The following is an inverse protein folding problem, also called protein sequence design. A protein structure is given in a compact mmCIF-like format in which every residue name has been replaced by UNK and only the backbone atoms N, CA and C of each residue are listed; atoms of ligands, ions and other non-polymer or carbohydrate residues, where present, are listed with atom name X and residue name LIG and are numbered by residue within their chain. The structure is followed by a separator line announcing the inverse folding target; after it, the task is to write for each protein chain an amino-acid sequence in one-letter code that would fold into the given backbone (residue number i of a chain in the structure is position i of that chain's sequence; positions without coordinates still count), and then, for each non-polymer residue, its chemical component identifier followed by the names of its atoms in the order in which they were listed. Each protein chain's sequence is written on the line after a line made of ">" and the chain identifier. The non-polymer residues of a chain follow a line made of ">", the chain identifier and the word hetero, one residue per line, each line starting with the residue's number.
data_IF_494982142461
#
_entry.id   IF_494982142461
#
_cell.length_a   1.000
_cell.length_b   1.000
_cell.length_c   1.000
_cell.angle_alpha   90.00
_cell.angle_beta   90.00
_cell.angle_gamma   90.00
#
_symmetry.space_group_name_H-M   'P 1'
#
loop_
_entity.id
_entity.type
_entity.pdbx_description
1 polymer ?
#
# COMPACT_ATOMS: atom_id res chain seq x y z
N UNK A 1 -0.46 1.72 38.89
CA UNK A 1 -1.32 2.15 40.50
C UNK A 1 -0.11 2.77 40.63
N UNK A 2 -0.21 3.91 41.33
CA UNK A 2 0.59 5.33 41.48
C UNK A 2 1.22 4.62 42.63
N UNK A 3 2.60 4.97 42.84
CA UNK A 3 3.69 4.61 44.01
C UNK A 3 3.71 6.20 45.10
N UNK A 4 2.92 6.02 45.99
CA UNK A 4 2.83 7.32 47.11
C UNK A 4 4.05 7.81 47.42
N UNK A 5 4.95 8.33 46.93
CA UNK A 5 6.07 8.62 48.08
C UNK A 5 5.64 10.15 48.86
N UNK A 6 6.69 10.24 49.62
CA UNK A 6 6.54 11.19 50.63
C UNK A 6 7.53 12.57 50.08
N UNK A 7 6.90 13.81 49.47
CA UNK A 7 7.69 15.03 49.07
C UNK A 7 7.56 16.07 50.24
N UNK A 8 9.00 16.20 50.98
CA UNK A 8 9.15 17.38 51.75
C UNK A 8 10.10 18.54 51.54
N UNK A 9 9.11 19.77 51.83
CA UNK A 9 10.03 21.11 51.30
C UNK A 9 9.92 22.23 52.48
N UNK A 10 10.44 22.43 52.68
CA UNK A 10 10.48 23.54 53.87
C UNK A 10 9.38 23.23 55.20
N UNK A 11 9.57 22.17 55.47
CA UNK A 11 8.46 21.46 56.94
C UNK A 11 7.29 21.25 56.51
N UNK A 12 7.30 21.28 54.98
CA UNK A 12 5.95 20.58 54.60
C UNK A 12 6.03 19.17 53.73
N UNK A 13 5.23 18.34 54.49
CA UNK A 13 5.49 17.07 53.56
C UNK A 13 3.92 16.50 53.35
N UNK A 14 4.07 16.15 51.90
CA UNK A 14 2.92 15.53 51.07
C UNK A 14 3.14 14.59 50.33
N UNK A 15 2.00 13.36 50.05
CA UNK A 15 2.48 12.43 49.15
C UNK A 15 1.86 12.80 47.79
N UNK A 16 3.03 12.37 46.80
CA UNK A 16 3.14 12.48 45.67
C UNK A 16 2.69 11.47 44.73
N UNK A 17 1.63 11.00 43.91
CA UNK A 17 1.89 9.90 43.06
C UNK A 17 2.53 9.91 41.86
N UNK A 18 3.75 8.94 41.86
CA UNK A 18 4.53 8.37 40.72
C UNK A 18 4.15 7.25 39.73
N UNK A 19 3.90 7.78 38.42
CA UNK A 19 4.04 8.45 37.80
C UNK A 19 3.03 9.62 37.72
N UNK A 20 3.24 10.97 37.60
CA UNK A 20 2.03 11.72 37.63
C UNK A 20 1.36 12.17 35.99
N UNK A 21 0.09 11.84 36.21
CA UNK A 21 -0.52 12.54 35.33
C UNK A 21 -0.42 14.29 34.63
N UNK A 22 -0.33 15.17 36.09
CA UNK A 22 -0.19 16.35 35.63
C UNK A 22 1.27 17.27 35.56
N UNK A 23 1.57 18.13 34.45
CA UNK A 23 2.52 18.78 34.54
C UNK A 23 2.98 19.23 35.96
N UNK A 24 4.64 18.75 36.13
CA UNK A 24 5.48 19.45 37.21
C UNK A 24 4.95 21.19 37.53
N UNK A 25 4.59 22.08 36.70
CA UNK A 25 4.55 23.18 37.12
C UNK A 25 3.00 23.60 37.51
N UNK A 26 2.05 23.23 37.10
CA UNK A 26 1.04 23.00 37.66
C UNK A 26 0.97 22.20 39.65
N UNK A 27 1.67 21.47 38.95
CA UNK A 27 1.70 20.80 40.92
C UNK A 27 2.95 21.71 41.43
N UNK A 28 3.63 22.57 41.21
CA UNK A 28 4.40 23.52 41.99
C UNK A 28 3.15 24.35 42.42
N UNK A 29 2.18 25.27 41.49
CA UNK A 29 1.47 26.31 41.99
C UNK A 29 0.52 25.57 42.83
N UNK A 30 -0.22 24.29 42.61
CA UNK A 30 -1.13 23.61 43.63
C UNK A 30 -0.41 23.81 45.07
N UNK A 31 0.53 22.99 45.14
CA UNK A 31 1.64 23.47 46.38
C UNK A 31 1.57 24.66 47.08
N UNK A 32 2.20 25.67 46.00
CA UNK A 32 2.03 27.29 46.68
C UNK A 32 0.64 27.59 47.07
N UNK A 33 -0.15 27.38 46.65
CA UNK A 33 -1.63 27.76 46.86
C UNK A 33 -2.05 26.92 48.29
N UNK A 34 -1.60 25.95 48.36
CA UNK A 34 -2.22 25.07 49.71
C UNK A 34 -0.77 25.10 50.57
N UNK A 35 -0.21 25.95 50.18
CA UNK A 35 0.86 26.04 51.74
C UNK A 35 1.27 27.06 51.65
N UNK A 36 0.23 28.43 51.05
CA UNK A 36 0.24 29.66 51.16
C UNK A 36 1.49 30.53 51.09
N UNK A 37 1.97 29.56 50.00
CA UNK A 37 4.05 30.15 49.81
C UNK A 37 4.43 31.75 49.32
N UNK A 38 5.06 32.17 49.38
CA UNK A 38 5.15 33.45 48.71
C UNK A 38 5.60 32.67 47.05
N UNK A 39 5.19 33.69 46.29
CA UNK A 39 5.37 33.37 44.84
C UNK A 39 6.38 33.17 44.25
N UNK A 40 7.89 33.83 45.00
CA UNK A 40 9.21 34.20 44.69
C UNK A 40 9.89 32.49 44.78
N UNK A 41 9.35 32.19 45.74
CA UNK A 41 9.92 30.41 46.09
C UNK A 41 9.48 29.39 44.70
N UNK A 42 8.47 29.83 43.69
CA UNK A 42 8.14 28.99 43.18
C UNK A 42 9.07 28.36 41.94
N UNK A 43 10.59 29.05 41.49
CA UNK A 43 11.41 28.69 40.61
C UNK A 43 12.49 27.46 41.64
N UNK A 44 12.46 27.77 42.58
CA UNK A 44 13.30 26.82 43.90
C UNK A 44 12.39 25.71 43.76
N UNK A 45 10.95 25.63 44.17
CA UNK A 45 10.22 24.48 44.43
C UNK A 45 10.06 24.19 42.86
N UNK A 46 9.64 24.28 42.24
CA UNK A 46 9.70 23.60 40.73
C UNK A 46 11.04 22.79 40.24
N UNK A 47 12.03 23.46 40.69
CA UNK A 47 13.46 22.38 40.46
C UNK A 47 13.30 21.52 41.42
N UNK A 48 13.02 21.36 42.45
CA UNK A 48 13.32 20.57 43.73
C UNK A 48 12.03 19.00 43.54
N UNK A 49 11.03 19.85 42.74
CA UNK A 49 10.06 19.22 42.07
C UNK A 49 10.34 18.11 41.17
N UNK A 50 11.27 18.80 40.50
CA UNK A 50 11.75 18.04 38.86
C UNK A 50 12.71 17.10 39.33
N UNK A 51 13.67 17.12 40.18
CA UNK A 51 14.65 16.87 41.08
C UNK A 51 14.34 15.62 40.99
N UNK A 52 13.27 15.41 42.36
CA UNK A 52 12.37 14.63 42.88
C UNK A 52 11.62 13.43 42.15
N UNK A 53 10.91 14.17 41.00
CA UNK A 53 10.10 13.40 40.43
C UNK A 53 11.22 12.74 39.08
N UNK A 54 12.32 12.99 38.91
CA UNK A 54 13.24 12.52 37.90
C UNK A 54 13.57 11.31 39.02
N UNK A 55 14.42 11.47 40.25
CA UNK A 55 14.92 10.57 40.94
C UNK A 55 13.74 9.57 41.44
N UNK A 56 12.74 9.90 41.62
CA UNK A 56 12.19 8.37 41.93
C UNK A 56 11.22 7.84 41.02
N UNK A 57 11.21 8.44 39.28
CA UNK A 57 10.44 8.19 38.55
C UNK A 57 11.48 7.18 37.80
N UNK A 58 13.08 7.23 37.99
CA UNK A 58 14.30 6.18 37.90
C UNK A 58 14.35 5.38 38.97
N UNK A 59 14.20 5.18 40.29
CA UNK A 59 13.41 4.24 40.91
C UNK A 59 12.72 3.21 40.46
N UNK A 60 11.40 4.12 40.68
CA UNK A 60 9.95 3.04 39.92
C UNK A 60 10.20 2.47 39.08
N UNK A 61 10.75 3.10 37.67
CA UNK A 61 11.36 2.05 36.52
C UNK A 61 12.16 1.07 36.96
N UNK A 62 13.40 1.49 37.29
CA UNK A 62 14.09 0.45 38.03
C UNK A 62 13.70 -0.80 38.80
N UNK A 63 13.09 -0.29 39.75
CA UNK A 63 12.43 -1.54 40.11
C UNK A 63 11.26 -2.34 39.37
N UNK A 64 10.39 -1.55 38.45
CA UNK A 64 9.54 -2.11 37.95
C UNK A 64 10.08 -2.96 36.21
N UNK A 65 10.79 -2.43 35.98
CA UNK A 65 12.24 -3.16 35.33
C UNK A 65 12.60 -4.73 36.13
N UNK A 66 13.26 -4.76 37.30
CA UNK A 66 13.53 -5.60 37.94
C UNK A 66 12.81 -6.57 38.14
N UNK A 67 11.28 -6.38 38.74
CA UNK A 67 10.21 -7.44 38.57
C UNK A 67 10.18 -7.59 37.48
N UNK A 68 9.80 -7.28 36.48
CA UNK A 68 9.93 -8.01 35.11
C UNK A 68 10.84 -8.91 33.97
N UNK A 69 12.12 -8.46 34.81
CA UNK A 69 13.32 -9.36 34.39
C UNK A 69 13.16 -10.63 35.69
N UNK A 70 12.97 -10.16 36.96
CA UNK A 70 13.53 -11.50 37.77
C UNK A 70 12.61 -13.07 37.21
N UNK A 71 11.41 -13.08 36.50
CA UNK A 71 10.87 -13.76 36.03
C UNK A 71 11.92 -14.82 34.88
N UNK A 72 12.71 -13.74 34.51
CA UNK A 72 13.68 -14.21 33.31
C UNK A 72 14.62 -15.31 33.88
N UNK A 73 15.11 -14.48 34.69
CA UNK A 73 16.28 -14.91 35.67
C UNK A 73 16.01 -15.85 36.86
N UNK A 74 15.07 -16.24 37.28
CA UNK A 74 14.68 -17.58 37.99
C UNK A 74 14.01 -18.68 37.23
N UNK A 75 13.95 -18.86 35.62
CA UNK A 75 14.22 -19.55 34.75
C UNK A 75 11.95 -19.89 34.78
N UNK A 76 11.61 -19.37 35.49
CA UNK A 76 9.88 -19.60 35.18
C UNK A 76 9.43 -18.85 33.65
N UNK A 77 9.60 -19.32 32.96
CA UNK A 77 9.42 -19.03 31.83
C UNK A 77 8.86 -19.52 30.68
N UNK A 78 7.78 -19.48 30.16
CA UNK A 78 7.09 -19.75 29.36
C UNK A 78 8.14 -19.33 27.76
N UNK A 79 8.71 -19.34 26.76
CA UNK A 79 9.25 -18.73 25.53
C UNK A 79 8.01 -18.35 24.74
N UNK A 80 7.02 -19.90 25.03
CA UNK A 80 5.51 -19.29 23.85
C UNK A 80 4.68 -18.31 24.22
N UNK A 81 4.68 -17.99 25.48
CA UNK A 81 3.94 -16.58 26.00
C UNK A 81 4.68 -15.32 25.58
N UNK A 82 6.01 -15.46 25.60
CA UNK A 82 6.73 -14.12 25.14
C UNK A 82 6.63 -13.96 23.41
N UNK A 83 6.58 -15.32 22.83
CA UNK A 83 6.09 -15.40 21.19
C UNK A 83 5.18 -14.67 20.65
N UNK A 84 4.00 -15.16 21.40
CA UNK A 84 2.86 -14.60 21.00
C UNK A 84 2.42 -12.65 21.62
N UNK A 85 3.19 -12.61 22.83
CA UNK A 85 3.33 -11.32 23.37
C UNK A 85 3.64 -10.37 22.11
N UNK A 86 5.25 -10.66 22.02
CA UNK A 86 6.11 -10.04 21.02
C UNK A 86 5.08 -10.35 19.67
N UNK A 87 4.44 -11.33 18.99
CA UNK A 87 3.50 -11.43 18.18
C UNK A 87 2.68 -10.14 17.72
N UNK A 88 1.63 -10.05 19.51
CA UNK A 88 0.90 -9.20 19.16
C UNK A 88 1.72 -7.87 19.31
N UNK A 89 2.27 -7.38 19.66
CA UNK A 89 3.19 -6.02 19.84
C UNK A 89 3.67 -5.70 18.38
N UNK A 90 4.16 -6.91 17.01
CA UNK A 90 4.43 -6.56 16.32
C UNK A 90 3.43 -6.39 15.09
N UNK A 91 1.98 -7.24 15.38
CA UNK A 91 1.19 -6.79 14.92
C UNK A 91 0.39 -5.41 14.99
N UNK A 92 0.28 -4.93 16.18
CA UNK A 92 -0.07 -3.54 16.71
C UNK A 92 1.08 -2.86 15.90
N UNK A 93 1.87 -2.91 16.09
CA UNK A 93 3.23 -2.18 15.57
C UNK A 93 3.22 -2.03 13.67
N UNK A 94 2.65 -2.60 13.41
CA UNK A 94 2.51 -2.99 11.45
C UNK A 94 1.22 -2.56 10.96
N UNK A 95 0.09 -2.59 11.80
CA UNK A 95 -0.81 -1.84 11.94
C UNK A 95 -0.63 -0.29 11.52
N UNK A 96 0.53 -0.03 12.59
CA UNK A 96 0.95 1.62 12.95
C UNK A 96 1.82 1.81 11.51
N UNK A 97 2.82 0.91 11.20
CA UNK A 97 3.63 1.17 10.02
C UNK A 97 3.15 1.11 8.41
N UNK A 98 2.02 0.21 8.73
CA UNK A 98 1.18 0.24 7.03
C UNK A 98 0.48 1.62 6.76
N UNK A 99 0.29 2.45 7.78
CA UNK A 99 0.16 3.69 7.30
C UNK A 99 0.80 4.70 6.81
N UNK A 100 2.54 3.97 7.17
CA UNK A 100 3.41 4.91 6.94
C UNK A 100 4.47 4.45 5.24
N UNK A 101 4.38 3.26 5.03
CA UNK A 101 4.29 2.70 3.87
C UNK A 101 3.04 2.23 2.31
N UNK A 102 2.74 3.60 2.06
CA UNK A 102 1.45 3.19 0.96
C UNK A 102 1.95 2.11 -0.03
N UNK A 103 1.78 0.90 0.25
CA UNK A 103 2.10 0.07 -1.12
C UNK A 103 1.84 0.86 -2.23
N UNK A 104 3.22 0.26 -2.89
CA UNK A 104 3.71 1.60 -4.16
C UNK A 104 2.28 0.87 -4.90
N UNK A 105 1.99 1.84 -5.91
CA UNK A 105 0.74 1.66 -6.83
C UNK A 105 0.72 0.61 -7.62
N UNK A 106 2.02 -0.38 -7.85
CA UNK A 106 2.17 -1.95 -8.54
C UNK A 106 1.80 -2.78 -8.11
N UNK A 107 2.49 -2.62 -6.22
CA UNK A 107 1.73 -3.92 -5.83
C UNK A 107 0.04 -4.00 -5.50
N UNK A 108 -0.12 -3.01 -5.65
CA UNK A 108 -1.98 -2.72 -5.65
C UNK A 108 -2.43 -3.67 -6.98
N UNK A 109 -1.67 -3.07 -8.00
CA UNK A 109 -2.06 -3.53 -8.92
C UNK A 109 -2.20 -4.53 -9.22
N UNK A 110 -0.66 -5.61 -9.22
CA UNK A 110 -0.61 -6.50 -9.10
C UNK A 110 -1.74 -7.62 -8.57
N UNK A 111 -1.82 -7.14 -6.64
CA UNK A 111 -2.40 -7.95 -6.18
C UNK A 111 -3.99 -7.94 -6.33
N UNK A 112 -4.38 -6.85 -6.89
CA UNK A 112 -6.15 -6.59 -7.69
C UNK A 112 -6.23 -7.88 -8.71
N UNK A 113 -4.90 -8.00 -9.68
CA UNK A 113 -4.93 -8.32 -10.77
C UNK A 113 -5.14 -9.95 -10.74
N UNK A 114 -4.15 -10.06 -9.63
CA UNK A 114 -4.39 -11.66 -9.18
C UNK A 114 -5.27 -12.05 -8.35
N UNK A 115 -5.86 -11.31 -7.28
CA UNK A 115 -7.39 -11.33 -7.24
C UNK A 115 -8.48 -11.73 -8.06
N UNK A 116 -8.65 -10.76 -9.12
CA UNK A 116 -9.23 -11.10 -10.00
C UNK A 116 -9.29 -12.50 -11.08
N UNK A 117 -8.07 -12.70 -11.54
CA UNK A 117 -7.56 -13.72 -11.85
C UNK A 117 -8.07 -15.13 -11.14
N UNK A 118 -8.00 -15.07 -9.67
CA UNK A 118 -7.92 -16.34 -8.91
C UNK A 118 -9.70 -16.09 -8.57
N UNK A 119 -10.35 -15.36 -8.33
CA UNK A 119 -11.94 -15.13 -7.92
C UNK A 119 -12.28 -15.75 -9.46
N UNK A 120 -12.14 -17.31 -9.65
CA UNK A 120 -12.70 -18.00 -10.51
C UNK A 120 -13.93 -17.65 -11.27
N UNK A 121 -14.71 -16.82 -10.62
CA UNK A 121 -16.03 -16.19 -11.51
C UNK A 121 -15.71 -15.48 -12.44
N UNK A 122 -14.71 -14.62 -12.57
CA UNK A 122 -14.41 -13.71 -13.84
C UNK A 122 -13.17 -14.35 -14.87
N UNK A 123 -12.58 -15.43 -14.55
CA UNK A 123 -12.34 -16.70 -15.17
C UNK A 123 -13.11 -16.84 -16.57
N UNK A 124 -14.13 -17.28 -16.15
CA UNK A 124 -15.15 -18.18 -17.22
C UNK A 124 -15.08 -16.51 -18.40
N UNK A 125 -15.69 -15.75 -18.17
CA UNK A 125 -16.13 -14.89 -18.25
C UNK A 125 -15.31 -14.02 -19.30
N UNK A 126 -14.06 -14.07 -18.80
CA UNK A 126 -13.00 -13.86 -19.66
C UNK A 126 -12.09 -14.76 -21.02
N UNK A 127 -12.50 -16.12 -20.70
CA UNK A 127 -12.35 -17.03 -21.31
C UNK A 127 -13.63 -17.00 -22.14
N UNK A 128 -14.99 -16.75 -21.74
CA UNK A 128 -15.97 -16.56 -23.27
C UNK A 128 -15.70 -15.19 -23.90
N UNK A 129 -15.23 -14.40 -23.56
CA UNK A 129 -14.76 -12.79 -24.16
C UNK A 129 -13.58 -13.50 -25.45
N UNK A 130 -12.39 -14.16 -24.82
CA UNK A 130 -11.40 -14.63 -25.71
C UNK A 130 -12.07 -15.64 -26.75
N UNK A 131 -13.26 -16.32 -26.52
CA UNK A 131 -13.43 -17.49 -27.49
C UNK A 131 -14.40 -16.57 -28.19
N UNK A 132 -15.03 -15.61 -28.20
CA UNK A 132 -16.08 -14.88 -29.15
C UNK A 132 -15.16 -13.84 -30.07
N UNK A 133 -14.06 -13.06 -29.06
CA UNK A 133 -12.81 -12.40 -30.48
C UNK A 133 -12.45 -13.24 -31.00
N UNK A 134 -12.05 -14.34 -31.04
CA UNK A 134 -11.53 -15.28 -31.80
C UNK A 134 -11.99 -15.53 -32.48
N UNK A 135 -13.11 -16.21 -32.53
CA UNK A 135 -14.11 -16.35 -33.79
C UNK A 135 -14.93 -15.06 -34.73
N UNK A 136 -14.85 -13.87 -33.55
CA UNK A 136 -15.49 -12.88 -34.60
C UNK A 136 -14.26 -12.19 -35.87
N UNK A 137 -13.05 -12.57 -35.22
CA UNK A 137 -11.57 -12.26 -36.05
C UNK A 137 -11.50 -13.45 -37.19
N UNK A 138 -11.75 -14.64 -36.99
CA UNK A 138 -11.69 -15.20 -37.91
C UNK A 138 -12.54 -15.38 -38.99
N UNK A 139 -13.58 -14.99 -38.63
CA UNK A 139 -14.64 -14.55 -39.42
C UNK A 139 -14.64 -13.34 -40.79
N UNK A 140 -14.15 -12.46 -39.62
CA UNK A 140 -13.25 -11.00 -40.40
C UNK A 140 -12.12 -11.50 -41.60
N UNK A 141 -11.49 -12.28 -40.93
CA UNK A 141 -10.19 -12.58 -41.72
C UNK A 141 -10.59 -13.84 -43.14
N UNK A 142 -11.64 -14.09 -42.78
CA UNK A 142 -12.03 -15.27 -44.19
C UNK A 142 -12.93 -14.11 -45.16
N UNK A 143 -13.48 -13.12 -44.28
CA UNK A 143 -14.66 -12.09 -45.35
C UNK A 143 -13.47 -11.79 -46.48
N UNK A 144 -12.17 -11.18 -45.52
CA UNK A 144 -11.34 -10.97 -46.16
C UNK A 144 -10.47 -11.52 -47.22
N UNK A 145 -10.34 -13.08 -46.87
CA UNK A 145 -9.43 -13.59 -48.17
C UNK A 145 -10.25 -14.45 -49.05
N UNK A 146 -11.71 -14.06 -48.64
CA UNK A 146 -12.93 -13.95 -49.74
C UNK A 146 -12.91 -13.07 -50.84
N UNK A 147 -12.70 -12.02 -50.03
CA UNK A 147 -12.79 -10.22 -50.59
C UNK A 147 -11.46 -10.54 -51.68
N UNK A 148 -10.28 -10.95 -51.26
CA UNK A 148 -9.06 -10.94 -51.86
C UNK A 148 -8.88 -11.94 -53.29
N UNK A 149 -9.93 -12.75 -53.30
CA UNK A 149 -9.87 -14.16 -53.83
C UNK A 149 -10.64 -13.45 -54.92
N UNK A 150 -11.93 -12.98 -54.82
CA UNK A 150 -12.76 -11.90 -55.68
C UNK A 150 -12.20 -11.04 -56.26
N UNK A 151 -11.21 -10.16 -55.92
CA UNK A 151 -10.88 -9.18 -56.70
C UNK A 151 -9.53 -9.99 -57.44
N UNK A 152 -9.05 -10.74 -56.84
CA UNK A 152 -8.18 -11.49 -57.91
C UNK A 152 -8.80 -12.31 -58.94
N UNK A 153 -9.91 -12.36 -59.06
CA UNK A 153 -11.11 -13.30 -59.89
C UNK A 153 -10.81 -12.16 -61.34
N UNK A 154 -11.60 -11.22 -60.64
CA UNK A 154 -11.79 -10.02 -61.18
C UNK A 154 -10.73 -9.18 -61.99
N UNK A 155 -9.52 -9.37 -61.54
CA UNK A 155 -8.04 -8.69 -62.20
C UNK A 155 -7.44 -9.66 -63.27
N UNK A 156 -7.73 -11.05 -62.87
CA UNK A 156 -7.61 -12.30 -63.52
C UNK A 156 -8.20 -12.24 -65.06
N UNK A 157 -9.47 -12.21 -65.03
CA UNK A 157 -10.83 -11.71 -66.14
C UNK A 157 -10.24 -10.56 -66.72
N UNK A 158 -10.24 -9.45 -66.45
CA UNK A 158 -9.90 -8.14 -66.67
C UNK A 158 -8.56 -8.40 -67.65
N UNK A 159 -7.39 -8.74 -67.20
CA UNK A 159 -6.51 -9.02 -68.21
C UNK A 159 -6.54 -10.11 -69.22
N UNK A 160 -7.65 -10.83 -68.82
CA UNK A 160 -7.56 -11.99 -69.98
C UNK A 160 -8.39 -11.81 -71.16
N UNK A 161 -9.38 -10.70 -70.98
CA UNK A 161 -10.22 -10.23 -71.35
C UNK A 161 -9.45 -9.25 -72.79
N UNK A 162 -8.44 -8.39 -72.12
CA UNK A 162 -7.53 -7.65 -72.35
C UNK A 162 -6.91 -8.09 -73.53
N UNK A 163 -6.11 -9.15 -73.04
CA UNK A 163 -4.95 -9.89 -73.77
C UNK A 163 -5.40 -10.94 -75.00
N UNK A 164 -7.05 -11.46 -75.19
CA UNK A 164 -7.68 -12.00 -75.84
C UNK A 164 -8.17 -11.73 -77.28
N UNK A 165 -8.55 -10.36 -76.93
CA UNK A 165 -9.38 -8.85 -77.84
C UNK A 165 -7.99 -8.76 -78.66
N UNK A 166 -8.29 -8.52 -80.11
CA UNK A 166 -7.16 -8.18 -81.36
C UNK A 166 -6.34 -7.09 -80.69
N UNK A 167 -4.80 -7.03 -81.11
CA UNK A 167 -3.80 -5.28 -80.58
C UNK A 167 -4.77 -3.87 -81.13
N UNK A 168 -5.36 -4.16 -82.29
CA UNK A 168 -6.28 -3.23 -82.39
C UNK A 168 -7.26 -2.21 -81.98
N UNK A 169 -7.79 -3.33 -81.15
CA UNK A 169 -9.26 -2.64 -80.20
C UNK A 169 -8.36 -2.05 -79.02
N UNK A 170 -7.53 -2.50 -78.06
CA UNK A 170 -7.15 -1.63 -77.03
C UNK A 170 -4.79 -1.55 -76.93
N UNK A 171 -4.77 -0.36 -77.25
CA UNK A 171 -3.74 0.29 -77.05
C UNK A 171 -2.73 -0.39 -75.83
N UNK A 172 -1.36 -0.50 -76.10
CA UNK A 172 -0.39 -0.70 -75.22
C UNK A 172 -0.35 0.19 -74.14
N UNK A 173 -0.73 1.47 -74.28
CA UNK A 173 -0.92 2.30 -72.56
C UNK A 173 -1.88 1.83 -72.06
N UNK A 174 -2.83 1.57 -72.68
CA UNK A 174 -4.47 1.20 -72.00
C UNK A 174 -4.10 -0.21 -70.90
N UNK A 175 -3.54 -1.11 -71.47
CA UNK A 175 -3.17 -2.55 -70.76
C UNK A 175 -1.85 -2.10 -69.83
N UNK A 176 -0.80 -1.51 -69.76
CA UNK A 176 -0.17 -0.58 -68.71
C UNK A 176 -0.59 0.17 -67.90
N UNK A 177 -1.81 0.75 -68.27
CA UNK A 177 -2.38 1.71 -67.05
C UNK A 177 -3.72 0.68 -66.06
N UNK A 178 -3.81 -0.23 -66.89
CA UNK A 178 -5.00 -1.21 -66.44
C UNK A 178 -4.10 -2.23 -65.23
N UNK A 179 -2.61 -2.81 -65.85
CA UNK A 179 -2.20 -3.08 -64.88
C UNK A 179 -1.18 -2.37 -63.72
N UNK A 180 -1.26 -1.21 -64.03
CA UNK A 180 -0.73 -0.26 -62.73
C UNK A 180 -2.44 -0.41 -61.63
N UNK A 181 -3.16 -0.06 -62.15
CA UNK A 181 -4.44 -0.09 -61.42
C UNK A 181 -4.62 -1.19 -60.38
N UNK A 182 -4.51 -2.52 -61.17
CA UNK A 182 -4.25 -3.86 -60.07
C UNK A 182 -3.11 -3.74 -59.41
N UNK A 183 -2.05 -3.01 -59.31
CA UNK A 183 -0.87 -3.18 -58.45
C UNK A 183 -1.36 -2.07 -57.39
N UNK A 184 -1.78 -1.09 -57.58
CA UNK A 184 -1.99 -0.34 -56.78
C UNK A 184 -3.54 -0.89 -55.90
N UNK A 185 -4.49 -1.46 -56.11
CA UNK A 185 -5.48 -2.14 -55.60
C UNK A 185 -4.95 -3.35 -54.70
N UNK A 186 -3.93 -3.79 -55.27
CA UNK A 186 -3.43 -5.04 -54.01
C UNK A 186 -2.29 -4.14 -52.99
N UNK A 187 -2.20 -3.00 -53.25
CA UNK A 187 -1.68 -1.99 -52.27
C UNK A 187 -2.09 -2.07 -50.83
#
# INVERSE_FOLDING_TARGET
>A
MGKQVPFTYSDHSILLDIPTPICINEHAYRLIDQWHLPVFVFPKLQEALRLFFNEQTQIVADETTQLAVQPFIEGQFEIQTLLDQWFNLVQECKIYTHHLERPSDEHIFSNAFQNVLHTGNNYEILLQLEYIYQSEIEDMLKQRDKQLQELDAKHHREMQEVVSEPTDKYPDVYVRNLAQKHMEDKQ
#
